data_IF_239960425010
#
_entry.id   IF_239960425010
#
_cell.length_a   1.000
_cell.length_b   1.000
_cell.length_c   1.000
_cell.angle_alpha   90.00
_cell.angle_beta   90.00
_cell.angle_gamma   90.00
#
_symmetry.space_group_name_H-M   'P 1'
#
loop_
_entity.id
_entity.type
_entity.pdbx_description
1 polymer ?
#
# COMPACT_ATOMS: atom_id res chain seq x y z
N UNK A 1 34.63 -41.53 40.72
CA UNK A 1 33.89 -40.77 40.07
C UNK A 1 34.23 -40.16 38.78
N UNK A 2 33.77 -40.69 37.89
CA UNK A 2 33.54 -40.19 36.18
C UNK A 2 32.99 -39.04 36.02
N UNK A 3 33.18 -38.09 35.68
CA UNK A 3 33.17 -36.34 35.36
C UNK A 3 33.36 -36.74 33.79
N UNK A 4 32.40 -37.03 32.51
CA UNK A 4 32.02 -36.98 31.36
C UNK A 4 31.73 -35.69 31.34
N UNK A 5 32.93 -34.41 30.50
CA UNK A 5 31.90 -33.25 30.20
C UNK A 5 32.01 -33.68 28.55
N UNK A 6 30.83 -33.88 28.18
CA UNK A 6 30.14 -33.52 26.59
C UNK A 6 29.54 -32.15 26.31
N UNK A 7 29.35 -31.83 25.35
CA UNK A 7 28.71 -30.68 25.39
C UNK A 7 28.98 -29.25 25.11
N UNK A 8 28.86 -28.55 23.54
CA UNK A 8 28.02 -28.57 22.26
C UNK A 8 29.07 -27.71 21.47
N UNK A 9 29.37 -27.84 20.08
CA UNK A 9 29.39 -26.71 19.37
C UNK A 9 28.38 -26.39 18.93
N UNK A 10 27.77 -24.82 19.52
CA UNK A 10 26.99 -23.94 19.26
C UNK A 10 27.42 -23.10 17.38
N UNK A 11 26.82 -24.44 16.58
CA UNK A 11 26.44 -24.23 15.22
C UNK A 11 25.10 -23.36 15.47
N UNK A 12 25.81 -22.31 15.40
CA UNK A 12 24.94 -20.37 14.77
C UNK A 12 24.81 -20.66 13.61
N UNK A 13 23.74 -21.25 13.10
CA UNK A 13 22.84 -21.05 11.93
C UNK A 13 21.94 -19.98 12.20
N UNK A 14 22.47 -19.23 11.10
CA UNK A 14 21.68 -17.74 10.86
C UNK A 14 20.76 -18.17 10.07
N UNK A 15 19.59 -18.39 10.77
CA UNK A 15 18.43 -18.22 9.92
C UNK A 15 17.60 -17.31 9.42
N UNK A 16 18.24 -17.04 8.15
CA UNK A 16 17.54 -15.46 7.98
C UNK A 16 16.01 -16.17 7.88
N UNK A 17 15.16 -15.95 8.62
CA UNK A 17 13.78 -16.57 8.98
C UNK A 17 12.95 -15.28 7.51
N UNK A 18 12.87 -15.35 6.42
CA UNK A 18 12.23 -14.80 5.55
C UNK A 18 10.72 -14.82 6.17
N UNK A 19 9.98 -14.20 6.77
CA UNK A 19 8.67 -14.35 7.48
C UNK A 19 8.14 -13.92 6.35
N UNK A 20 7.59 -14.17 5.51
CA UNK A 20 6.41 -14.23 4.60
C UNK A 20 4.97 -14.75 5.72
N UNK A 21 4.28 -13.62 6.63
CA UNK A 21 3.26 -13.32 6.72
C UNK A 21 2.42 -14.17 5.95
N UNK A 22 2.40 -15.38 6.28
CA UNK A 22 0.93 -16.77 5.59
C UNK A 22 -0.48 -16.23 5.72
N UNK A 23 -0.58 -15.20 6.51
CA UNK A 23 -1.85 -14.41 6.29
C UNK A 23 -2.12 -13.62 4.97
N UNK A 24 -1.11 -12.97 4.56
CA UNK A 24 -0.93 -12.08 3.61
C UNK A 24 -1.44 -12.77 1.99
N UNK A 25 -2.56 -12.51 1.25
CA UNK A 25 -2.76 -12.79 -0.23
C UNK A 25 -1.87 -12.57 -0.94
N UNK A 26 -1.77 -13.00 -1.93
CA UNK A 26 0.05 -13.41 -3.14
C UNK A 26 -0.37 -12.16 -3.77
N UNK A 27 -1.93 -11.48 -4.09
CA UNK A 27 -1.45 -10.53 -4.76
C UNK A 27 -1.79 -9.02 -3.59
N UNK A 28 -0.94 -9.08 -2.61
CA UNK A 28 -0.33 -7.99 -1.79
C UNK A 28 0.75 -7.44 -1.77
N UNK A 29 0.87 -5.83 -2.40
CA UNK A 29 2.26 -5.45 -1.56
C UNK A 29 2.09 -4.86 -0.33
N UNK A 30 3.11 -5.08 0.87
CA UNK A 30 2.85 -4.42 1.77
C UNK A 30 4.41 -3.11 1.57
N UNK A 31 4.26 -1.95 1.84
CA UNK A 31 4.50 -1.07 2.08
C UNK A 31 4.83 -0.26 3.61
N UNK A 32 6.03 -0.42 4.03
CA UNK A 32 5.68 0.48 5.73
C UNK A 32 7.07 2.18 5.26
N UNK A 33 5.48 2.90 5.56
CA UNK A 33 5.71 4.31 5.47
C UNK A 33 6.82 5.22 6.62
N UNK A 34 6.86 3.95 7.59
CA UNK A 34 7.31 4.42 8.62
C UNK A 34 9.17 4.79 8.49
N UNK A 35 9.32 5.21 7.04
CA UNK A 35 11.12 5.34 7.34
C UNK A 35 11.40 6.18 5.68
N UNK A 36 10.10 7.22 5.74
CA UNK A 36 10.73 8.34 5.07
C UNK A 36 10.24 8.35 3.64
N UNK A 37 10.41 7.36 2.95
CA UNK A 37 10.15 7.20 1.56
C UNK A 37 8.83 6.86 1.14
N UNK A 38 8.73 7.42 -0.48
CA UNK A 38 7.61 7.53 -1.39
C UNK A 38 6.93 5.95 -1.71
N UNK A 39 5.67 5.37 -1.49
CA UNK A 39 5.52 4.28 -1.97
C UNK A 39 5.37 4.07 -3.39
N UNK A 40 5.96 3.38 -3.91
CA UNK A 40 5.43 3.47 -5.38
C UNK A 40 4.92 2.37 -6.04
N UNK A 41 3.74 2.57 -6.40
CA UNK A 41 2.82 0.92 -6.72
C UNK A 41 2.73 0.70 -8.23
N UNK A 42 3.76 0.14 -8.72
CA UNK A 42 3.61 -0.56 -9.97
C UNK A 42 2.55 -1.29 -10.39
N UNK A 43 2.00 -0.66 -11.26
CA UNK A 43 0.56 -1.67 -11.96
C UNK A 43 0.35 -1.56 -13.10
N UNK A 44 0.19 -2.72 -13.60
CA UNK A 44 -0.57 -3.21 -15.13
C UNK A 44 -1.98 -2.66 -15.07
N UNK A 45 -2.69 -2.10 -14.92
CA UNK A 45 -4.01 -1.92 -14.76
C UNK A 45 -4.39 -0.92 -16.00
N UNK A 46 -5.30 -2.30 -16.99
CA UNK A 46 -5.80 -1.54 -18.49
C UNK A 46 -6.67 -0.73 -18.58
N UNK A 47 -7.98 -1.15 -16.86
CA UNK A 47 -9.05 -0.53 -17.10
C UNK A 47 -9.37 0.21 -15.77
N UNK A 48 -8.29 0.55 -15.13
CA UNK A 48 -8.29 1.56 -13.76
C UNK A 48 -8.58 2.83 -14.15
N UNK A 49 -10.47 3.00 -13.54
CA UNK A 49 -10.93 4.19 -13.37
C UNK A 49 -10.18 5.47 -12.17
N UNK A 50 -9.67 4.70 -11.48
CA UNK A 50 -8.71 4.99 -10.25
C UNK A 50 -8.53 4.17 -9.76
N UNK A 51 -8.05 4.72 -8.22
CA UNK A 51 -7.57 4.04 -6.89
C UNK A 51 -8.59 4.80 -5.53
N UNK A 52 -8.71 3.16 -4.97
CA UNK A 52 -10.04 3.51 -3.61
C UNK A 52 -8.63 3.51 -2.21
N UNK A 53 -8.80 4.04 -1.47
CA UNK A 53 -8.46 3.75 0.20
C UNK A 53 -9.09 3.20 0.96
N UNK A 54 -9.40 2.82 1.99
CA UNK A 54 -9.47 2.83 3.46
C UNK A 54 -8.55 3.26 4.00
N UNK A 55 -8.67 4.48 5.07
CA UNK A 55 -7.92 4.44 5.85
C UNK A 55 -7.95 3.95 7.66
N UNK A 56 -7.44 3.62 7.96
CA UNK A 56 -7.42 3.33 9.78
C UNK A 56 -7.40 4.42 9.98
N UNK A 57 -7.11 5.51 9.89
CA UNK A 57 -6.56 6.94 10.85
C UNK A 57 -6.60 7.93 10.02
N UNK A 58 -7.89 8.83 9.45
CA UNK A 58 -8.26 10.01 8.71
C UNK A 58 -9.47 9.74 8.47
N UNK A 59 -10.51 11.52 7.99
CA UNK A 59 -11.54 11.42 7.36
C UNK A 59 -11.66 11.93 6.29
N UNK A 60 -12.44 11.72 5.34
CA UNK A 60 -13.34 10.37 5.42
C UNK A 60 -12.52 9.02 5.74
N UNK A 61 -13.06 7.79 6.02
CA UNK A 61 -12.24 6.80 6.24
C UNK A 61 -11.88 6.40 4.66
N UNK A 62 -13.02 6.25 3.80
CA UNK A 62 -13.19 5.71 2.43
C UNK A 62 -12.99 7.10 1.70
N UNK A 63 -12.04 6.68 0.63
CA UNK A 63 -11.33 8.05 -0.28
C UNK A 63 -11.34 7.12 -1.87
N UNK A 64 -11.33 7.96 -2.26
CA UNK A 64 -11.08 7.97 -4.10
C UNK A 64 -10.19 9.25 -4.69
N UNK A 65 -8.98 8.21 -5.54
CA UNK A 65 -8.37 9.56 -6.64
C UNK A 65 -8.69 8.84 -8.15
N UNK A 66 -9.06 9.54 -8.69
CA UNK A 66 -9.57 8.79 -10.17
C UNK A 66 -8.54 9.82 -10.85
N UNK A 67 -8.41 9.06 -12.03
CA UNK A 67 -7.11 9.38 -13.27
C UNK A 67 -8.16 10.01 -13.93
N UNK A 68 -7.38 11.17 -14.41
CA UNK A 68 -7.77 12.32 -15.53
C UNK A 68 -7.96 11.47 -16.58
N UNK A 69 -8.97 11.80 -17.88
CA UNK A 69 -8.99 11.10 -18.97
C UNK A 69 -10.50 11.76 -19.61
N UNK A 70 -10.53 10.94 -20.59
CA UNK A 70 -11.39 11.95 -21.62
C UNK A 70 -12.64 11.61 -21.22
N UNK A 71 -12.85 10.59 -20.32
CA UNK A 71 -14.46 10.70 -19.61
C UNK A 71 -14.50 11.30 -18.29
N UNK A 72 -13.23 11.69 -17.67
CA UNK A 72 -13.04 12.38 -16.58
C UNK A 72 -12.35 13.43 -16.24
N UNK A 73 -12.92 14.75 -16.43
CA UNK A 73 -12.11 16.09 -16.17
C UNK A 73 -12.54 16.70 -15.07
N UNK A 74 -13.18 16.12 -14.10
CA UNK A 74 -13.62 16.91 -12.53
C UNK A 74 -13.27 15.88 -11.84
N UNK A 75 -12.80 16.59 -11.18
CA UNK A 75 -11.87 16.22 -9.52
C UNK A 75 -11.50 14.81 -9.22
N UNK A 76 -10.44 14.97 -10.75
CA UNK A 76 -9.50 13.87 -10.90
C UNK A 76 -8.16 14.13 -10.12
N UNK A 77 -7.38 13.55 -10.30
CA UNK A 77 -5.85 13.61 -9.97
C UNK A 77 -5.97 14.11 -8.53
N UNK A 78 -6.48 14.16 -7.58
CA UNK A 78 -6.91 14.17 -6.17
C UNK A 78 -7.50 13.37 -5.39
N UNK A 79 -7.73 13.42 -3.92
CA UNK A 79 -8.33 12.52 -3.45
C UNK A 79 -10.04 13.40 -3.05
N UNK A 80 -10.67 12.63 -3.30
CA UNK A 80 -12.35 12.73 -2.99
C UNK A 80 -13.01 11.69 -2.04
N UNK A 81 -14.16 12.29 -1.70
CA UNK A 81 -15.37 11.37 -0.70
C UNK A 81 -16.03 10.55 -1.68
N UNK A 82 -16.67 9.66 -0.69
CA UNK A 82 -18.20 8.81 -1.74
C UNK A 82 -19.28 9.92 -2.16
N UNK A 83 -19.28 11.40 -2.01
CA UNK A 83 -19.96 12.27 -2.60
C UNK A 83 -18.97 12.45 -3.52
N UNK A 84 -17.86 13.00 -4.25
CA UNK A 84 -16.77 13.37 -4.90
C UNK A 84 -16.59 14.49 -5.01
N UNK A 85 -16.27 15.06 -3.37
CA UNK A 85 -16.10 16.30 -2.94
C UNK A 85 -14.56 16.04 -2.25
N UNK A 86 -13.55 17.26 -2.99
CA UNK A 86 -12.12 17.07 -2.56
C UNK A 86 -11.72 17.07 -1.30
N UNK A 87 -10.56 16.03 -0.79
CA UNK A 87 -10.42 16.30 0.25
C UNK A 87 -9.21 17.07 0.72
N UNK A 88 -9.47 18.24 1.63
CA UNK A 88 -8.58 18.94 1.50
C UNK A 88 -7.51 18.87 2.39
N UNK A 89 -7.44 18.00 3.10
CA UNK A 89 -6.31 17.34 4.13
C UNK A 89 -5.53 16.52 3.64
N UNK A 90 -5.85 15.97 2.07
CA UNK A 90 -5.39 14.98 1.69
C UNK A 90 -3.81 15.28 0.77
N UNK A 91 -3.47 14.24 0.08
CA UNK A 91 -1.78 14.62 -0.23
C UNK A 91 -1.88 15.21 -1.44
N UNK A 92 -1.82 16.40 -1.94
CA UNK A 92 -1.32 16.55 -3.62
C UNK A 92 -0.28 16.13 -4.52
N UNK A 93 0.58 15.70 -4.08
CA UNK A 93 1.61 14.88 -4.67
C UNK A 93 1.44 13.30 -4.97
N UNK A 94 0.16 12.90 -4.69
CA UNK A 94 -0.41 11.25 -5.04
C UNK A 94 -0.62 11.71 -6.68
N UNK A 95 0.09 10.89 -7.45
CA UNK A 95 -0.37 10.81 -8.74
C UNK A 95 -0.43 9.45 -9.36
N UNK A 96 -0.41 9.61 -10.68
CA UNK A 96 -0.13 8.00 -11.55
C UNK A 96 0.64 8.38 -12.79
N UNK A 97 1.99 8.17 -12.73
CA UNK A 97 2.59 8.23 -14.31
C UNK A 97 3.04 7.25 -14.92
N UNK A 98 2.46 6.99 -15.88
CA UNK A 98 2.77 5.60 -16.78
C UNK A 98 2.01 4.90 -16.23
N UNK A 99 2.22 3.78 -15.62
CA UNK A 99 1.92 2.25 -15.29
C UNK A 99 2.47 2.49 -13.64
N UNK A 100 3.12 3.47 -12.62
CA UNK A 100 3.47 3.47 -11.42
C UNK A 100 2.27 4.97 -11.05
N UNK A 101 1.72 4.19 -9.93
CA UNK A 101 0.86 4.81 -8.90
C UNK A 101 1.52 5.19 -7.90
N UNK A 102 2.10 6.69 -7.41
CA UNK A 102 2.82 7.17 -6.15
C UNK A 102 2.01 7.07 -5.15
N UNK A 103 2.29 7.07 -4.36
CA UNK A 103 1.63 7.78 -3.09
C UNK A 103 2.60 8.64 -2.51
N UNK A 104 3.16 9.48 -2.19
CA UNK A 104 3.79 10.65 -1.36
C UNK A 104 3.42 10.12 0.25
N UNK A 105 4.75 10.46 1.09
CA UNK A 105 4.75 10.86 2.31
C UNK A 105 3.49 11.59 3.04
N UNK A 106 2.69 10.78 3.70
CA UNK A 106 1.66 11.89 4.43
C UNK A 106 2.30 11.90 6.04
N UNK A 107 1.40 13.02 6.28
CA UNK A 107 2.05 13.69 7.44
C UNK A 107 1.03 12.48 8.92
N UNK A 108 0.02 11.69 7.88
CA UNK A 108 -0.70 11.25 9.02
C UNK A 108 -0.08 9.77 8.76
N UNK A 109 0.06 8.99 9.99
CA UNK A 109 -0.32 7.38 9.93
C UNK A 109 -1.42 6.71 8.83
N UNK A 110 -1.31 6.90 7.91
CA UNK A 110 -2.01 6.26 6.88
C UNK A 110 -1.76 4.50 6.85
N UNK A 111 -1.93 3.75 7.54
CA UNK A 111 -2.72 3.03 7.49
C UNK A 111 -3.38 2.45 6.68
N UNK A 112 -4.08 1.59 5.80
CA UNK A 112 -4.88 1.33 4.78
C UNK A 112 -4.49 0.45 3.62
N UNK A 113 -6.13 0.29 3.38
CA UNK A 113 -5.81 -0.58 2.06
C UNK A 113 -6.18 0.05 0.77
N UNK A 114 -4.96 -0.25 -0.14
CA UNK A 114 -5.16 0.54 -1.41
C UNK A 114 -5.62 -0.72 -2.26
N UNK A 115 -6.70 -0.34 -3.29
CA UNK A 115 -7.08 -0.97 -4.38
C UNK A 115 -7.99 -0.65 -5.88
N UNK A 116 -7.58 -0.90 -6.75
CA UNK A 116 -7.78 0.14 -7.79
C UNK A 116 -9.55 -0.08 -8.21
N UNK A 117 -10.09 0.59 -9.01
CA UNK A 117 -11.31 0.46 -9.08
C UNK A 117 -11.30 0.81 -10.66
N UNK A 118 -12.36 0.13 -11.69
CA UNK A 118 -13.60 -1.23 -11.01
C UNK A 118 -12.57 -1.96 -10.31
N UNK A 119 -12.78 -2.59 -9.26
CA UNK A 119 -11.99 -4.18 -8.41
C UNK A 119 -12.54 -5.11 -8.92
N UNK A 120 -11.38 -5.91 -9.40
CA UNK A 120 -11.45 -7.13 -10.13
C UNK A 120 -10.93 -8.27 -9.02
N UNK A 121 -11.22 -9.81 -9.52
CA UNK A 121 -10.88 -10.83 -8.98
C UNK A 121 -8.99 -10.87 -9.21
N UNK A 122 -8.07 -10.97 -8.33
CA UNK A 122 -6.89 -11.07 -8.35
C UNK A 122 -5.83 -9.79 -8.92
N UNK A 123 -6.78 -8.51 -8.62
CA UNK A 123 -5.86 -7.40 -8.27
C UNK A 123 -4.77 -7.20 -7.43
N UNK A 124 -4.21 -6.40 -7.44
CA UNK A 124 -3.04 -6.30 -6.64
C UNK A 124 -3.70 -5.01 -5.16
N UNK A 125 -3.49 -5.16 -4.15
CA UNK A 125 -3.95 -4.72 -2.95
C UNK A 125 -2.43 -4.37 -2.21
N UNK A 126 -2.53 -2.86 -2.49
CA UNK A 126 -1.31 -2.15 -1.46
C UNK A 126 -1.95 -1.68 -0.40
N UNK A 127 -1.04 -2.66 0.91
CA UNK A 127 -1.76 -2.27 2.28
C UNK A 127 -0.03 -1.58 3.21
N UNK A 128 -0.79 -0.51 3.26
CA UNK A 128 0.44 0.98 4.31
C UNK A 128 0.54 0.81 5.58
N UNK A 129 1.54 -0.12 5.98
CA UNK A 129 1.87 -0.25 8.05
C UNK A 129 3.00 0.75 8.50
#
# INVERSE_FOLDING_TARGET
MSVKLFCILAVSVRFSMEFSDWRIPANTIMCSILQNTKCEFKQNWTNAEGVKRHLDAGKPEIQFFYFCNENRTENCDQWVDENNVPIESSSKEDNLVNETFTIEKMSIQILGDYVKIPQEKGDKKLIIE
#
